data_IF_351347563072
#
_entry.id   IF_351347563072
#
_cell.length_a   1.000
_cell.length_b   1.000
_cell.length_c   1.000
_cell.angle_alpha   90.00
_cell.angle_beta   90.00
_cell.angle_gamma   90.00
#
_symmetry.space_group_name_H-M   'P 1'
#
loop_
_entity.id
_entity.type
_entity.pdbx_description
1 polymer ?
#
# COMPACT_ATOMS: atom_id res chain seq x y z
N UNK A 1 -2.94 33.82 -14.01
CA UNK A 1 -2.30 33.22 -12.95
C UNK A 1 -2.67 31.52 -12.76
N UNK A 2 -1.78 30.31 -13.01
CA UNK A 2 -2.06 29.53 -12.79
C UNK A 2 -2.44 28.89 -11.87
N UNK A 3 -3.35 28.36 -11.72
CA UNK A 3 -4.26 28.29 -10.04
C UNK A 3 -2.95 26.65 -9.69
N UNK A 4 -2.37 26.85 -8.14
CA UNK A 4 -1.54 26.06 -7.74
C UNK A 4 -2.70 24.98 -7.40
N UNK A 5 -2.42 23.52 -8.47
CA UNK A 5 -3.00 22.40 -8.11
C UNK A 5 -1.88 21.45 -6.61
N UNK A 6 -2.62 20.65 -6.37
CA UNK A 6 -2.39 19.83 -4.97
C UNK A 6 -0.83 19.62 -5.14
N UNK A 7 -0.55 19.94 -3.82
CA UNK A 7 1.19 19.57 -3.20
C UNK A 7 1.62 17.85 -4.01
N UNK A 8 2.20 17.04 -4.65
CA UNK A 8 3.07 16.56 -5.03
C UNK A 8 3.31 15.57 -3.65
N UNK A 9 3.61 15.74 -2.60
CA UNK A 9 4.03 15.33 -1.26
C UNK A 9 3.25 14.17 -1.23
N UNK A 10 3.24 12.36 -1.50
CA UNK A 10 4.40 11.97 -2.46
C UNK A 10 3.75 10.30 -2.55
N UNK A 11 3.88 10.24 -4.21
CA UNK A 11 3.45 8.92 -4.94
C UNK A 11 5.38 7.99 -4.17
N UNK A 12 6.48 8.67 -3.61
CA UNK A 12 7.09 7.65 -3.38
C UNK A 12 6.52 6.45 -2.74
N UNK A 13 6.54 6.06 -1.52
CA UNK A 13 6.12 5.16 -1.14
C UNK A 13 4.69 3.82 -1.70
N UNK A 14 4.04 5.07 -2.42
CA UNK A 14 2.95 4.15 -3.00
C UNK A 14 3.36 4.01 -4.40
N UNK A 15 4.40 4.14 -5.21
CA UNK A 15 5.20 3.34 -6.07
C UNK A 15 6.05 2.13 -6.07
N UNK A 16 6.82 2.62 -4.94
CA UNK A 16 7.74 1.38 -4.13
C UNK A 16 6.41 0.17 -3.97
N UNK A 17 5.34 0.53 -2.93
CA UNK A 17 4.67 -0.26 -2.34
C UNK A 17 4.00 -1.23 -3.11
N UNK A 18 3.35 -0.33 -4.39
CA UNK A 18 2.66 -0.74 -5.84
C UNK A 18 4.03 -1.87 -6.94
N UNK A 19 5.01 -1.61 -6.80
CA UNK A 19 5.26 -2.46 -6.98
C UNK A 19 6.08 -3.86 -6.44
N UNK A 20 5.22 -4.37 -5.64
CA UNK A 20 5.34 -5.69 -4.61
C UNK A 20 3.86 -6.23 -4.69
N UNK A 21 3.01 -5.28 -4.99
CA UNK A 21 1.33 -6.11 -5.02
C UNK A 21 1.58 -7.47 -6.50
N UNK A 22 2.12 -6.75 -7.48
CA UNK A 22 2.30 -7.56 -9.10
C UNK A 22 2.99 -9.04 -8.58
N UNK A 23 3.61 -8.88 -7.85
CA UNK A 23 4.72 -10.01 -7.09
C UNK A 23 4.03 -10.73 -6.05
N UNK A 24 2.99 -9.90 -5.32
CA UNK A 24 2.29 -10.72 -4.20
C UNK A 24 0.84 -11.00 -4.80
N UNK A 25 0.50 -12.46 -5.76
CA UNK A 25 -0.12 -12.73 -5.76
C UNK A 25 -0.85 -12.40 -7.25
N UNK A 26 -0.80 -11.94 -8.02
CA UNK A 26 -1.62 -11.47 -9.34
C UNK A 26 -2.56 -9.94 -9.43
N UNK A 27 -2.13 -9.60 -8.65
CA UNK A 27 -2.82 -8.33 -8.19
C UNK A 27 -2.01 -7.10 -9.26
N UNK A 28 -2.67 -7.03 -10.11
CA UNK A 28 -2.37 -5.66 -10.96
C UNK A 28 -2.20 -4.37 -10.47
N UNK A 29 -1.22 -3.54 -10.75
CA UNK A 29 -0.58 -2.43 -10.33
C UNK A 29 -2.31 -1.74 -10.90
N UNK A 30 -3.03 -1.89 -11.91
CA UNK A 30 -4.31 -1.12 -11.98
C UNK A 30 -5.61 -1.54 -10.95
N UNK A 31 -5.62 -2.71 -10.16
CA UNK A 31 -6.31 -3.16 -9.40
C UNK A 31 -5.83 -2.32 -7.66
N UNK A 32 -4.82 -1.69 -7.85
CA UNK A 32 -3.98 -1.32 -6.73
C UNK A 32 -4.51 0.58 -6.90
N UNK A 33 -4.12 0.84 -8.27
CA UNK A 33 -4.77 2.24 -8.67
C UNK A 33 -5.86 2.78 -8.28
N UNK A 34 -7.24 1.67 -8.35
CA UNK A 34 -8.44 1.76 -8.15
C UNK A 34 -8.40 1.79 -6.72
N UNK A 35 -7.92 1.56 -5.70
CA UNK A 35 -7.72 2.11 -4.41
C UNK A 35 -7.60 3.14 -3.94
N UNK A 36 -6.43 3.80 -4.53
CA UNK A 36 -6.14 5.20 -4.43
C UNK A 36 -6.92 6.07 -4.48
N UNK A 37 -8.09 5.52 -5.83
CA UNK A 37 -9.08 6.63 -6.78
C UNK A 37 -9.97 6.56 -6.00
N UNK A 38 -10.77 4.69 -5.84
CA UNK A 38 -12.25 4.57 -5.03
C UNK A 38 -12.00 5.02 -3.68
N UNK A 39 -10.90 4.48 -3.23
CA UNK A 39 -11.35 4.23 -1.65
C UNK A 39 -10.26 5.24 -0.47
N UNK A 40 -9.66 6.16 -1.29
CA UNK A 40 -8.82 7.09 -1.01
C UNK A 40 -7.61 6.70 -0.18
N UNK A 41 -6.67 5.60 0.06
CA UNK A 41 -5.95 4.62 0.71
C UNK A 41 -4.84 5.52 0.11
N UNK A 42 -3.82 5.86 0.81
CA UNK A 42 -2.63 6.51 0.66
C UNK A 42 -1.59 5.61 0.77
N UNK A 43 -0.18 5.68 0.53
CA UNK A 43 0.98 4.92 1.03
C UNK A 43 1.14 4.81 2.60
N UNK A 44 0.54 5.40 3.71
CA UNK A 44 0.51 5.25 4.70
C UNK A 44 -0.24 4.63 5.17
N UNK A 45 -1.60 4.48 4.68
CA UNK A 45 -3.10 4.22 5.24
C UNK A 45 -3.30 2.59 4.35
N UNK A 46 -2.25 2.18 3.23
CA UNK A 46 -1.88 0.70 2.96
C UNK A 46 -1.38 0.04 4.11
N UNK A 47 0.07 0.77 4.95
CA UNK A 47 0.69 0.25 5.47
C UNK A 47 0.01 -0.29 6.94
N UNK A 48 -1.00 0.45 7.54
CA UNK A 48 -1.97 0.43 8.54
C UNK A 48 -2.86 -0.65 7.97
N UNK A 49 -3.27 -1.26 7.39
CA UNK A 49 -4.76 -2.34 6.33
C UNK A 49 -3.71 -3.72 7.37
N UNK A 50 -4.89 -4.00 7.70
CA UNK A 50 -4.88 -5.72 8.52
C UNK A 50 -5.70 -6.86 7.45
N UNK A 51 -4.80 -7.77 7.68
CA UNK A 51 -5.66 -8.71 6.71
C UNK A 51 -7.48 -8.75 6.66
N UNK A 52 -7.71 -7.91 7.70
CA UNK A 52 -9.12 -8.16 8.07
C UNK A 52 -9.56 -7.04 6.64
N UNK A 53 -8.89 -5.80 6.95
CA UNK A 53 -9.40 -4.95 5.58
C UNK A 53 -9.18 -5.23 4.33
N UNK A 54 -8.20 -6.23 3.93
CA UNK A 54 -8.28 -6.84 2.90
C UNK A 54 -9.18 -7.32 2.00
N UNK A 55 -9.76 -8.11 3.11
CA UNK A 55 -10.81 -8.69 3.10
C UNK A 55 -12.07 -8.59 2.63
N UNK A 56 -12.63 -7.62 3.84
CA UNK A 56 -13.75 -6.54 3.98
C UNK A 56 -13.84 -5.41 3.21
N UNK A 57 -12.90 -4.72 3.11
CA UNK A 57 -12.75 -3.39 2.64
C UNK A 57 -12.49 -3.75 0.92
N UNK A 58 -11.60 -4.30 0.81
CA UNK A 58 -11.00 -4.63 -0.63
C UNK A 58 -11.45 -5.43 -1.21
N UNK A 59 -12.52 -6.46 -0.81
CA UNK A 59 -12.82 -7.76 -1.19
C UNK A 59 -11.67 -8.69 -2.17
N UNK A 60 -10.77 -8.70 -1.13
CA UNK A 60 -9.62 -10.06 -1.85
C UNK A 60 -9.68 -11.12 -1.05
N UNK A 61 -9.82 -12.64 -1.48
CA UNK A 61 -9.71 -13.40 -1.09
C UNK A 61 -8.50 -13.25 -0.22
N UNK A 62 -8.62 -14.31 1.23
CA UNK A 62 -7.98 -14.47 1.88
C UNK A 62 -6.66 -15.10 1.79
N UNK A 63 -6.79 -15.70 0.82
CA UNK A 63 -4.91 -16.15 0.96
C UNK A 63 -4.22 -15.06 -0.05
N UNK A 64 -4.30 -14.30 -1.02
CA UNK A 64 -3.90 -13.43 -1.52
C UNK A 64 -3.74 -11.83 -0.45
N UNK A 65 -4.49 -12.22 0.52
CA UNK A 65 -4.87 -10.92 1.39
C UNK A 65 -3.88 -11.09 2.70
N UNK A 66 -3.64 -12.62 3.10
CA UNK A 66 -2.39 -12.93 3.74
C UNK A 66 -1.07 -12.43 3.47
N UNK A 67 -1.44 -12.88 2.07
CA UNK A 67 0.66 -12.34 1.29
C UNK A 67 0.47 -11.34 1.41
N UNK A 68 -0.02 -10.43 0.92
CA UNK A 68 0.03 -8.62 0.96
C UNK A 68 0.49 -8.14 2.99
N UNK A 69 -0.99 -8.59 3.47
CA UNK A 69 -0.60 -8.11 4.89
C UNK A 69 0.90 -8.60 5.32
N UNK A 70 1.47 -9.78 4.97
CA UNK A 70 3.01 -10.28 5.55
C UNK A 70 4.01 -10.04 4.64
N UNK A 71 3.53 -9.47 4.06
CA UNK A 71 4.83 -8.20 3.25
C UNK A 71 4.50 -6.92 3.84
N UNK A 72 3.50 -6.49 3.92
CA UNK A 72 3.29 -5.02 4.95
C UNK A 72 3.84 -5.34 6.11
N UNK A 73 4.02 -6.55 6.88
CA UNK A 73 4.50 -6.68 7.98
C UNK A 73 6.06 -7.18 7.56
N UNK A 74 6.20 -7.66 6.60
CA UNK A 74 7.75 -7.62 6.84
C UNK A 74 8.59 -6.26 6.38
N UNK A 75 7.92 -5.09 5.49
CA UNK A 75 8.55 -3.74 5.56
C UNK A 75 8.30 -2.81 6.78
N UNK A 76 7.25 -2.65 7.80
CA UNK A 76 7.03 -2.41 8.96
C UNK A 76 8.17 -2.79 9.98
N UNK A 77 8.62 -3.94 9.78
CA UNK A 77 9.69 -4.83 10.54
C UNK A 77 11.58 -3.79 9.80
N UNK A 78 11.25 -3.82 8.38
CA UNK A 78 12.63 -3.02 8.13
C UNK A 78 12.67 -1.96 8.31
N UNK A 79 11.60 -0.66 8.35
CA UNK A 79 11.78 0.33 8.42
C UNK A 79 11.94 0.58 9.91
N UNK A 80 11.02 -0.10 11.27
CA UNK A 80 12.02 -0.32 12.55
C UNK A 80 13.43 -0.48 12.35
N UNK A 81 14.11 -1.09 11.83
CA UNK A 81 15.52 -1.70 12.02
C UNK A 81 16.45 -0.49 11.74
N UNK A 82 16.01 0.58 10.61
CA UNK A 82 16.67 1.79 10.26
C UNK A 82 16.75 2.93 11.00
N UNK A 83 15.53 2.73 11.94
CA UNK A 83 15.57 3.92 12.91
C UNK A 83 16.17 3.87 14.50
N UNK A 84 17.03 2.95 14.72
CA UNK A 84 18.10 1.90 15.97
C UNK A 84 19.26 2.80 15.85
N UNK A 85 19.76 3.55 15.08
CA UNK A 85 21.22 4.28 14.84
C UNK A 85 20.87 6.13 15.27
N UNK A 86 20.00 6.34 16.75
CA UNK A 86 20.38 7.77 17.19
C UNK A 86 20.51 7.36 18.56
#
# INVERSE_FOLDING_TARGET
MPCSAPSPSMPHCWDQHSKLLPSVAGITASRVATWSVEQQIDGEAFLLLTQTDLVKVLSIKLGPALKIFNSILMFKSAEKSACNEL
#
